data_IF_895900648710
#
_entry.id   IF_895900648710
#
_cell.length_a   1.000
_cell.length_b   1.000
_cell.length_c   1.000
_cell.angle_alpha   90.00
_cell.angle_beta   90.00
_cell.angle_gamma   90.00
#
_symmetry.space_group_name_H-M   'P 1'
#
loop_
_entity.id
_entity.type
_entity.pdbx_description
1 polymer ?
#
# COMPACT_ATOMS: atom_id res chain seq x y z
N UNK A 1 12.24 -10.48 -8.84
CA UNK A 1 12.28 -9.40 -7.85
C UNK A 1 13.48 -10.23 -7.11
N UNK A 2 14.64 -8.82 -7.23
CA UNK A 2 15.60 -8.34 -6.17
C UNK A 2 15.23 -8.41 -4.55
N UNK A 3 15.37 -9.10 -3.18
CA UNK A 3 14.92 -8.94 -2.29
C UNK A 3 14.60 -7.09 -1.61
N UNK A 4 15.67 -6.79 -1.89
CA UNK A 4 14.81 -5.08 -2.11
C UNK A 4 13.98 -4.46 -2.72
N UNK A 5 13.72 -5.11 -3.51
CA UNK A 5 12.46 -4.34 -4.70
C UNK A 5 10.83 -5.41 -4.27
N UNK A 6 10.89 -6.39 -2.94
CA UNK A 6 10.24 -7.05 -2.62
C UNK A 6 9.84 -6.61 -1.50
N UNK A 7 10.35 -5.94 -0.82
CA UNK A 7 10.17 -5.07 0.50
C UNK A 7 9.40 -3.55 0.47
N UNK A 8 10.43 -3.62 -0.65
CA UNK A 8 9.66 -1.71 -1.20
C UNK A 8 8.14 -2.18 -1.97
N UNK A 9 8.13 -3.25 -2.59
CA UNK A 9 6.63 -3.62 -3.05
C UNK A 9 5.36 -3.79 -2.00
N UNK A 10 5.94 -4.47 -0.71
CA UNK A 10 5.18 -4.21 0.36
C UNK A 10 4.80 -3.11 0.66
N UNK A 11 5.49 -2.41 0.80
CA UNK A 11 5.44 -0.58 1.00
C UNK A 11 4.56 0.15 0.31
N UNK A 12 5.15 0.15 -1.09
CA UNK A 12 3.93 1.11 -1.80
C UNK A 12 2.73 0.45 -2.64
N UNK A 13 2.39 -0.76 -2.45
CA UNK A 13 0.96 -1.41 -2.06
C UNK A 13 0.30 -1.36 -0.74
N UNK A 14 1.19 -1.55 0.45
CA UNK A 14 0.50 -0.85 1.85
C UNK A 14 -0.21 0.54 1.88
N UNK A 15 0.94 1.17 0.85
CA UNK A 15 0.37 2.90 1.30
C UNK A 15 -0.52 3.02 -0.14
N UNK A 16 -0.67 2.82 -1.18
CA UNK A 16 -1.46 2.70 -2.45
C UNK A 16 -3.19 2.12 -1.28
N UNK A 17 -3.08 0.81 -1.12
CA UNK A 17 -4.40 0.16 -0.25
C UNK A 17 -4.80 1.37 0.76
N UNK A 18 -4.45 1.90 1.49
CA UNK A 18 -4.56 3.02 2.47
C UNK A 18 -5.09 4.14 1.90
N UNK A 19 -4.31 4.79 0.56
CA UNK A 19 -4.96 5.77 -0.01
C UNK A 19 -6.06 5.50 -0.85
N UNK A 20 -6.55 3.84 -1.42
CA UNK A 20 -7.07 3.77 -1.94
C UNK A 20 -9.04 3.88 -0.32
N UNK A 21 -8.49 3.25 0.44
CA UNK A 21 -9.81 3.62 1.83
C UNK A 21 -10.14 4.99 1.62
N UNK A 22 -9.45 5.98 1.49
CA UNK A 22 -9.41 7.36 1.13
C UNK A 22 -9.92 7.89 -0.27
N UNK A 23 -10.01 6.78 -1.15
CA UNK A 23 -10.70 6.88 -2.51
C UNK A 23 -9.23 8.01 -3.40
N UNK A 24 -7.98 8.04 -2.62
CA UNK A 24 -6.94 8.27 -3.37
C UNK A 24 -6.77 9.93 -2.87
N UNK A 25 -7.37 10.75 -1.96
CA UNK A 25 -7.11 11.36 -1.70
C UNK A 25 -5.72 11.75 -0.38
N UNK A 26 -4.87 12.06 -0.49
CA UNK A 26 -4.00 12.34 0.68
C UNK A 26 -4.21 12.90 2.28
N UNK A 27 -4.98 13.78 1.28
CA UNK A 27 -5.21 15.13 2.85
C UNK A 27 -6.35 14.20 3.56
N UNK A 28 -7.28 13.10 3.27
CA UNK A 28 -8.21 13.00 3.98
C UNK A 28 -7.69 12.26 5.06
N UNK A 29 -6.68 11.68 4.81
CA UNK A 29 -5.65 10.49 6.04
C UNK A 29 -5.94 10.70 7.64
N UNK A 30 -5.79 12.24 7.52
CA UNK A 30 -5.42 12.67 8.71
C UNK A 30 -6.86 13.06 9.69
N UNK A 31 -7.88 12.37 8.84
CA UNK A 31 -9.08 12.85 9.34
C UNK A 31 -9.71 11.33 9.43
N UNK A 32 -8.97 10.33 9.24
CA UNK A 32 -9.93 8.81 9.40
C UNK A 32 -8.83 8.17 10.40
N UNK A 33 -9.45 7.84 11.80
CA UNK A 33 -8.75 7.04 12.68
C UNK A 33 -7.71 6.10 12.72
N UNK A 34 -8.32 5.36 10.92
CA UNK A 34 -6.99 4.10 10.95
C UNK A 34 -5.95 4.36 9.94
N UNK A 35 -6.20 5.53 9.46
CA UNK A 35 -5.34 6.19 8.75
C UNK A 35 -3.30 5.76 8.51
N UNK A 36 -3.16 5.21 10.07
CA UNK A 36 -1.67 5.00 9.29
C UNK A 36 -1.52 3.68 10.01
N UNK A 37 -3.18 2.73 9.66
CA UNK A 37 -2.93 1.39 9.92
C UNK A 37 -1.50 0.93 8.92
N UNK A 38 -1.35 1.31 7.74
CA UNK A 38 -0.46 1.33 7.10
C UNK A 38 0.94 1.04 7.39
N UNK A 39 1.31 1.87 8.41
CA UNK A 39 2.81 1.63 8.95
C UNK A 39 2.89 0.19 9.95
N UNK A 40 1.59 -0.26 10.53
CA UNK A 40 1.20 -1.63 11.26
C UNK A 40 1.24 -2.79 9.76
N UNK A 41 0.62 -2.68 8.74
CA UNK A 41 0.97 -3.53 7.56
C UNK A 41 1.74 -4.04 6.96
N UNK A 42 2.84 -2.65 6.82
CA UNK A 42 4.32 -2.78 6.56
C UNK A 42 5.16 -3.70 7.19
N UNK A 43 4.88 -3.35 8.63
CA UNK A 43 6.03 -4.10 9.91
C UNK A 43 5.30 -5.63 9.57
N UNK A 44 4.31 -5.63 9.95
CA UNK A 44 3.43 -7.66 9.78
C UNK A 44 4.04 -8.14 8.30
N UNK A 45 3.92 -7.15 7.31
CA UNK A 45 4.22 -7.75 6.00
C UNK A 45 5.79 -8.22 5.73
N UNK A 46 6.59 -7.31 6.17
CA UNK A 46 8.21 -7.26 6.51
C UNK A 46 8.56 -8.61 7.71
N UNK A 47 8.17 -8.53 8.43
CA UNK A 47 7.93 -9.36 9.82
C UNK A 47 7.97 -11.04 9.03
N UNK A 48 6.75 -11.16 8.33
CA UNK A 48 6.58 -12.28 7.67
C UNK A 48 7.37 -12.79 6.33
N UNK A 49 8.27 -11.47 5.84
CA UNK A 49 9.11 -11.46 5.12
C UNK A 49 10.11 -12.11 5.65
N UNK A 50 10.92 -11.75 7.21
CA UNK A 50 12.08 -12.49 7.70
C UNK A 50 11.79 -13.50 8.08
N UNK A 51 10.48 -14.06 8.14
CA UNK A 51 10.46 -15.69 8.56
C UNK A 51 10.84 -16.45 7.68
N UNK A 52 10.72 -15.69 6.01
CA UNK A 52 10.80 -16.40 5.28
C UNK A 52 12.60 -16.28 4.29
N UNK A 53 13.22 -16.02 5.12
CA UNK A 53 14.90 -15.08 4.78
C UNK A 53 14.51 -14.13 3.53
N UNK A 54 13.80 -13.56 3.34
CA UNK A 54 13.26 -12.80 2.07
C UNK A 54 14.43 -11.63 2.54
N UNK A 55 15.65 -10.91 1.66
CA UNK A 55 16.64 -10.32 2.29
C UNK A 55 16.32 -8.74 2.81
N UNK A 56 16.60 -7.73 3.63
CA UNK A 56 16.66 -6.63 4.17
C UNK A 56 16.01 -5.23 3.43
N UNK A 57 15.24 -4.74 4.01
CA UNK A 57 14.49 -3.50 3.91
C UNK A 57 15.65 -2.29 3.43
N UNK A 58 15.10 -1.47 2.56
CA UNK A 58 15.56 -0.50 2.16
C UNK A 58 16.31 0.59 3.86
N UNK A 59 17.46 0.75 3.60
CA UNK A 59 17.83 1.60 5.46
C UNK A 59 17.03 2.49 5.54
N UNK A 60 16.62 3.49 4.36
CA UNK A 60 16.03 4.69 5.00
C UNK A 60 14.57 4.43 4.75
N UNK A 61 14.03 3.60 4.16
CA UNK A 61 12.36 3.05 4.63
C UNK A 61 12.16 2.24 6.45
N UNK A 62 13.58 1.32 6.52
CA UNK A 62 13.45 0.65 7.67
C UNK A 62 13.48 2.34 9.31
N UNK A 63 14.51 2.88 8.73
CA UNK A 63 14.27 4.23 9.53
C UNK A 63 13.01 4.81 9.67
N UNK A 64 12.08 5.34 8.86
CA UNK A 64 10.86 5.73 8.83
C UNK A 64 9.60 4.95 9.10
N UNK A 65 9.73 3.48 8.69
CA UNK A 65 8.42 2.65 9.11
C UNK A 65 8.77 1.72 10.29
N UNK A 66 10.05 1.16 10.88
CA UNK A 66 10.29 0.12 10.85
C UNK A 66 11.10 0.56 12.65
N UNK A 67 11.74 0.96 12.50
CA UNK A 67 12.99 1.30 13.76
C UNK A 67 12.30 2.70 15.04
N UNK A 68 11.92 3.30 14.13
CA UNK A 68 11.16 4.24 15.37
C UNK A 68 9.80 3.97 16.12
N UNK A 69 9.06 4.72 16.96
CA UNK A 69 7.99 4.39 17.91
C UNK A 69 6.76 4.81 16.90
N UNK A 70 5.69 4.36 16.69
CA UNK A 70 4.62 4.36 15.72
C UNK A 70 3.94 5.52 16.07
N UNK A 71 4.34 6.84 16.75
CA UNK A 71 3.39 7.93 16.94
C UNK A 71 4.41 8.64 15.63
N UNK A 72 5.74 8.57 15.93
CA UNK A 72 6.80 8.99 15.43
C UNK A 72 6.32 8.85 13.80
N UNK A 73 6.65 7.66 13.60
CA UNK A 73 6.11 7.64 12.02
C UNK A 73 5.17 7.48 11.85
N UNK A 74 3.98 7.64 12.69
CA UNK A 74 2.63 8.24 12.09
C UNK A 74 2.19 10.49 11.98
N UNK A 75 3.29 10.75 12.56
CA UNK A 75 3.42 12.23 12.85
C UNK A 75 4.49 12.43 11.08
N UNK A 76 5.17 11.70 10.60
CA UNK A 76 6.37 11.76 9.84
C UNK A 76 5.26 11.70 8.57
N UNK A 77 4.52 11.06 8.26
CA UNK A 77 3.85 10.25 7.63
C UNK A 77 2.16 11.57 7.33
N UNK A 78 1.90 11.60 8.27
CA UNK A 78 0.92 12.67 8.23
C UNK A 78 1.19 14.01 7.53
N UNK A 79 2.50 14.35 7.99
CA UNK A 79 3.05 15.49 7.74
C UNK A 79 3.16 15.71 5.92
N UNK A 80 4.23 14.29 5.57
CA UNK A 80 4.63 14.20 4.53
C UNK A 80 3.03 14.43 3.23
N UNK A 81 2.18 13.70 3.76
CA UNK A 81 0.57 13.03 2.98
C UNK A 81 0.35 14.29 2.86
N UNK A 82 -0.15 14.92 4.34
CA UNK A 82 -0.88 16.17 3.90
C UNK A 82 0.13 17.79 3.47
N UNK A 83 1.17 17.35 2.20
CA UNK A 83 2.36 17.90 1.19
C UNK A 83 1.79 18.20 -0.31
N UNK A 84 2.09 18.85 -0.90
CA UNK A 84 2.11 18.57 -2.13
C UNK A 84 3.21 17.32 -2.38
N UNK A 85 4.06 17.36 -1.70
CA UNK A 85 5.09 15.83 -2.00
C UNK A 85 4.01 14.66 -1.74
N UNK A 86 3.23 14.45 -0.73
CA UNK A 86 2.37 13.51 -1.08
C UNK A 86 1.38 13.06 -1.89
N UNK A 87 0.97 13.98 -2.58
CA UNK A 87 0.16 13.98 -3.84
C UNK A 87 1.31 13.39 -5.12
N UNK A 88 2.49 14.49 -5.24
CA UNK A 88 2.71 13.96 -6.30
C UNK A 88 3.81 12.92 -6.39
N UNK A 89 4.06 12.25 -5.00
CA UNK A 89 5.05 10.96 -4.94
C UNK A 89 4.34 9.98 -4.80
N UNK A 90 3.22 9.74 -4.42
CA UNK A 90 2.13 8.89 -3.80
C UNK A 90 0.96 9.17 -4.57
N UNK A 91 -0.31 10.27 -4.06
CA UNK A 91 -1.53 9.51 -4.47
C UNK A 91 -2.08 9.65 -5.73
N UNK A 92 -1.36 10.51 -6.70
CA UNK A 92 -1.49 10.61 -7.75
C UNK A 92 -0.72 9.00 -9.12
N UNK A 93 0.22 8.82 -8.72
CA UNK A 93 0.43 7.57 -8.97
C UNK A 93 -0.77 6.47 -8.24
N UNK A 94 -0.82 6.21 -7.62
CA UNK A 94 -1.80 5.28 -6.84
C UNK A 94 -3.33 5.51 -7.49
N UNK A 95 -3.75 6.59 -8.03
CA UNK A 95 -5.20 6.61 -8.62
C UNK A 95 -4.84 6.29 -10.36
N UNK A 96 -3.83 6.22 -10.81
CA UNK A 96 -3.51 5.81 -11.73
C UNK A 96 -2.95 3.65 -12.55
N UNK A 97 -2.50 3.93 -11.43
CA UNK A 97 -1.68 2.32 -10.61
C UNK A 97 -2.53 1.34 -10.35
N UNK A 98 -3.68 1.11 -10.40
CA UNK A 98 -4.37 0.38 -9.04
C UNK A 98 -4.59 -1.04 -9.73
N UNK A 99 -4.85 -1.26 -11.39
CA UNK A 99 -3.87 -2.71 -12.10
C UNK A 99 -2.67 -3.15 -11.54
N UNK A 100 -2.16 -2.27 -11.65
CA UNK A 100 -0.72 -2.37 -11.37
C UNK A 100 -0.50 -2.89 -9.71
N UNK A 101 -0.75 -2.39 -8.93
CA UNK A 101 -0.74 -2.21 -7.67
C UNK A 101 -1.45 -3.69 -7.10
N UNK A 102 -2.37 -4.12 -8.14
CA UNK A 102 -3.31 -5.93 -7.41
C UNK A 102 -2.44 -6.35 -8.33
N UNK A 103 -1.70 -6.49 -9.23
CA UNK A 103 -1.14 -7.42 -9.78
C UNK A 103 0.22 -7.82 -8.67
N UNK A 104 0.76 -6.43 -8.67
CA UNK A 104 1.94 -6.71 -6.99
C UNK A 104 1.40 -6.58 -5.92
N UNK A 105 0.29 -6.56 -5.48
CA UNK A 105 -0.14 -7.31 -4.06
C UNK A 105 -0.09 -8.63 -4.50
N UNK A 106 -0.81 -9.35 -5.19
CA UNK A 106 -0.86 -10.55 -5.56
C UNK A 106 0.06 -10.99 -5.60
N UNK A 107 1.18 -11.13 -6.15
CA UNK A 107 3.05 -11.26 -6.52
C UNK A 107 3.41 -11.54 -4.46
N UNK A 108 3.26 -10.26 -4.11
CA UNK A 108 3.75 -10.15 -2.53
C UNK A 108 2.57 -11.80 -1.54
N UNK A 109 1.33 -11.96 -1.79
CA UNK A 109 0.58 -12.88 -1.04
C UNK A 109 1.36 -14.13 -1.28
N UNK A 110 1.83 -13.84 -2.99
CA UNK A 110 2.49 -15.41 -3.14
C UNK A 110 4.28 -15.85 -2.29
N UNK A 111 4.35 -14.44 -2.21
CA UNK A 111 5.77 -14.56 -1.17
C UNK A 111 5.74 -14.69 -0.05
N UNK A 112 4.51 -14.31 0.44
CA UNK A 112 4.07 -14.80 1.80
C UNK A 112 2.95 -15.65 2.38
N UNK A 113 2.79 -16.52 0.94
CA UNK A 113 2.11 -17.95 1.49
C UNK A 113 0.99 -17.74 2.03
N UNK A 114 0.93 -18.88 3.24
CA UNK A 114 -0.17 -18.86 4.47
C UNK A 114 -0.21 -17.81 5.64
N UNK A 115 1.18 -17.51 5.63
CA UNK A 115 1.12 -16.02 6.67
C UNK A 115 0.17 -15.53 7.17
N UNK A 116 0.00 -15.29 8.28
CA UNK A 116 -1.67 -14.56 8.79
C UNK A 116 -1.13 -13.33 9.04
N UNK A 117 -1.19 -12.43 7.68
CA UNK A 117 -1.00 -10.85 7.52
C UNK A 117 -2.30 -9.89 7.41
N UNK A 118 -3.20 -9.88 8.58
CA UNK A 118 -4.33 -9.74 8.08
C UNK A 118 -4.24 -8.11 8.34
N UNK A 119 -3.83 -7.40 8.34
CA UNK A 119 -3.27 -6.17 8.30
C UNK A 119 -3.19 -5.58 7.17
N UNK A 120 -1.94 -6.08 6.40
CA UNK A 120 -2.18 -6.32 4.99
C UNK A 120 -2.59 -6.96 4.22
N UNK A 121 -3.39 -7.66 4.25
CA UNK A 121 -4.52 -8.19 3.09
C UNK A 121 -6.05 -7.10 3.51
N UNK A 122 -6.03 -6.36 4.58
CA UNK A 122 -7.35 -5.54 4.52
C UNK A 122 -7.25 -4.35 3.50
N UNK A 123 -5.69 -3.82 3.42
CA UNK A 123 -5.48 -2.99 2.42
C UNK A 123 -5.35 -3.17 0.83
N UNK A 124 -4.37 -4.44 0.87
CA UNK A 124 -5.16 -5.32 -0.70
C UNK A 124 -6.39 -5.61 -0.97
N UNK A 125 -7.42 -5.68 -0.32
CA UNK A 125 -8.82 -5.79 -0.39
C UNK A 125 -9.29 -4.41 -1.26
N UNK A 126 -8.47 -3.58 -0.33
CA UNK A 126 -8.81 -2.23 -1.22
C UNK A 126 -8.20 -1.94 -2.12
N UNK A 127 -7.08 -2.48 -2.57
CA UNK A 127 -6.86 -2.36 -4.04
C UNK A 127 -7.35 -2.90 -5.21
N UNK A 128 -7.88 -4.11 -4.69
CA UNK A 128 -8.31 -4.98 -5.61
C UNK A 128 -9.72 -4.45 -5.84
N UNK A 129 -11.13 -4.17 -5.11
CA UNK A 129 -11.79 -3.28 -5.09
C UNK A 129 -11.94 -2.29 -5.90
N UNK A 130 -11.00 -1.22 -6.27
CA UNK A 130 -10.29 -0.29 -7.13
C UNK A 130 -10.40 -0.52 -8.54
N UNK A 131 -9.29 -1.45 -8.65
CA UNK A 131 -8.62 -2.45 -9.96
C UNK A 131 -10.02 -2.78 -10.45
N UNK A 132 -10.65 -3.72 -10.17
CA UNK A 132 -12.29 -4.41 -10.53
C UNK A 132 -12.74 -2.81 -11.12
N UNK A 133 -13.05 -1.70 -10.45
CA UNK A 133 -13.65 -0.83 -10.83
C UNK A 133 -13.32 -0.38 -12.24
N UNK A 134 -11.93 0.16 -12.22
CA UNK A 134 -10.87 0.41 -13.08
C UNK A 134 -11.00 -0.22 -14.54
N UNK A 135 -10.95 -1.53 -14.35
CA UNK A 135 -11.33 -2.46 -15.07
C UNK A 135 -12.42 -2.76 -16.09
N UNK A 136 -13.77 -2.04 -15.65
CA UNK A 136 -14.89 -1.85 -16.30
C UNK A 136 -15.47 -1.10 -16.30
N UNK A 137 -14.87 0.08 -17.57
CA UNK A 137 -15.30 1.39 -17.99
C UNK A 137 -15.91 0.99 -19.36
N UNK A 138 -15.45 0.02 -19.93
CA UNK A 138 -15.60 -0.22 -21.25
C UNK A 138 -16.98 -1.87 -21.55
N UNK A 139 -17.57 -1.68 -20.18
CA UNK A 139 -18.95 -2.94 -20.68
C UNK A 139 -20.24 -2.44 -20.97
N UNK A 140 -20.33 -1.02 -20.70
CA UNK A 140 -21.70 -0.54 -20.88
C UNK A 140 -21.97 0.18 -22.10
N UNK A 141 -20.52 0.54 -22.76
CA UNK A 141 -20.82 1.36 -24.48
C UNK A 141 -21.40 0.04 -25.59
N UNK A 142 -22.51 -1.00 -25.37
CA UNK A 142 -22.86 -1.78 -26.48
C UNK A 142 -24.31 -0.76 -26.85
N UNK A 143 -24.36 -0.42 -27.71
CA UNK A 143 -25.93 0.01 -28.73
C UNK A 143 -26.87 -1.17 -28.45
N UNK A 144 -28.12 -1.05 -28.12
CA UNK A 144 -28.72 -2.45 -28.16
C UNK A 144 -29.32 -2.30 -29.57
N UNK A 145 -28.83 -3.31 -30.25
CA UNK A 145 -29.78 -3.31 -31.92
C UNK A 145 -31.51 -3.05 -31.44
#
# INVERSE_FOLDING_TARGET
MDSWLRRHAVFVTALSGALYEVAGDPYAFPRIAPGFEFILAIREGWEAMDWHAIGSAPLALCAILERGPFPIAAAYWKRLLDSPRGEYYFARHARRAATEMSALAGDILVLLCDDAVPRLRRLYASIDRVAATTRQPDRQARPRP
#
